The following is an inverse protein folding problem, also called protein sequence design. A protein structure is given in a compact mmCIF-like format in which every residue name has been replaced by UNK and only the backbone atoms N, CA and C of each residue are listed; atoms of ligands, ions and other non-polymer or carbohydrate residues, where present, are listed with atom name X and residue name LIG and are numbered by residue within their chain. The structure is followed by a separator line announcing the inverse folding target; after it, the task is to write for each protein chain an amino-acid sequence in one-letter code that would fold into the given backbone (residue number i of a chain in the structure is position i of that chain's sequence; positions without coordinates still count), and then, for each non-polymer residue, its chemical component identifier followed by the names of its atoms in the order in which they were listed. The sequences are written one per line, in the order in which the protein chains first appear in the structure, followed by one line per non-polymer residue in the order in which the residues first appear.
data_IF_867629659155
#
_entry.id   IF_867629659155
#
_cell.length_a   1.000
_cell.length_b   1.000
_cell.length_c   1.000
_cell.angle_alpha   90.00
_cell.angle_beta   90.00
_cell.angle_gamma   90.00
#
_symmetry.space_group_name_H-M   'P 1'
#
loop_
_entity.id
_entity.type
_entity.pdbx_description
1 polymer ?
#
# COMPACT_ATOMS: atom_id res chain seq x y z
N UNK A 1 -3.83 10.20 28.13
CA UNK A 1 -2.62 8.82 28.11
C UNK A 1 -2.42 7.93 27.00
N UNK A 2 -1.48 7.78 26.46
CA UNK A 2 -0.94 6.76 25.46
C UNK A 2 -0.95 5.62 25.98
N UNK A 3 -2.02 4.49 25.37
CA UNK A 3 -1.54 3.19 26.49
C UNK A 3 -0.11 2.39 25.56
N UNK A 4 0.24 1.77 26.55
CA UNK A 4 1.74 1.26 26.44
C UNK A 4 1.29 -0.53 25.30
N UNK A 5 2.00 -0.36 24.04
CA UNK A 5 1.56 -1.03 23.45
C UNK A 5 3.08 -2.63 23.51
N UNK A 6 1.92 -3.56 24.44
CA UNK A 6 2.81 -5.12 25.01
C UNK A 6 2.61 -5.88 23.74
N UNK A 7 3.79 -7.08 24.17
CA UNK A 7 3.68 -7.83 23.26
C UNK A 7 2.32 -8.97 23.53
N UNK A 8 1.67 -8.83 25.09
CA UNK A 8 0.58 -9.42 25.28
C UNK A 8 -0.40 -8.69 24.43
N UNK A 9 -0.84 -7.20 24.24
CA UNK A 9 -2.07 -6.49 23.82
C UNK A 9 -1.52 -7.00 22.09
N UNK A 10 -0.40 -7.29 21.25
CA UNK A 10 -0.47 -7.42 20.18
C UNK A 10 -0.93 -8.89 20.10
N UNK A 11 -0.79 -9.91 20.71
CA UNK A 11 -0.63 -11.00 20.68
C UNK A 11 -2.37 -11.33 20.87
N UNK A 12 -3.11 -10.90 21.55
CA UNK A 12 -4.64 -10.74 21.70
C UNK A 12 -5.38 -10.11 20.60
N UNK A 13 -4.48 -9.46 20.05
CA UNK A 13 -5.24 -8.84 18.43
C UNK A 13 -5.17 -9.24 17.14
N UNK A 14 -3.96 -10.16 17.07
CA UNK A 14 -3.81 -11.16 15.76
C UNK A 14 -4.77 -12.21 16.08
N UNK A 15 -5.74 -12.20 14.77
CA UNK A 15 -6.41 -13.65 14.63
C UNK A 15 -5.74 -14.68 14.31
N UNK A 16 -6.63 -15.77 14.58
CA UNK A 16 -6.21 -16.70 14.54
C UNK A 16 -6.43 -17.33 13.07
N UNK A 17 -5.47 -18.31 12.32
CA UNK A 17 -5.63 -18.71 10.86
C UNK A 17 -6.78 -19.91 10.83
N UNK A 18 -7.91 -19.79 10.63
CA UNK A 18 -8.38 -21.05 10.40
C UNK A 18 -7.74 -21.82 9.37
N UNK A 19 -7.81 -23.16 9.89
CA UNK A 19 -7.42 -24.18 8.56
C UNK A 19 -7.86 -23.92 6.99
N UNK A 20 -9.39 -23.80 6.79
CA UNK A 20 -9.96 -23.27 6.06
C UNK A 20 -9.99 -22.11 5.33
N UNK A 21 -9.16 -21.42 5.42
CA UNK A 21 -8.94 -19.95 4.85
C UNK A 21 -8.40 -19.64 3.45
N UNK A 22 -8.50 -18.88 2.74
CA UNK A 22 -7.99 -18.51 1.70
C UNK A 22 -7.39 -16.99 1.54
N UNK A 23 -6.68 -16.50 0.85
CA UNK A 23 -6.19 -15.03 0.39
C UNK A 23 -7.01 -14.13 0.93
N UNK A 24 -8.39 -14.46 0.34
CA UNK A 24 -9.80 -13.21 0.73
C UNK A 24 -9.86 -13.47 2.43
N UNK A 25 -9.64 -14.32 2.95
CA UNK A 25 -9.86 -14.43 4.53
C UNK A 25 -9.29 -13.42 5.40
N UNK A 26 -7.70 -12.80 4.85
CA UNK A 26 -7.48 -11.99 5.30
C UNK A 26 -6.87 -10.63 5.41
N UNK A 27 -7.73 -10.28 4.47
CA UNK A 27 -8.09 -8.63 3.93
C UNK A 27 -7.09 -8.63 3.09
N UNK A 28 -7.91 -6.80 2.39
CA UNK A 28 -6.66 -6.65 1.28
C UNK A 28 -6.19 -5.58 1.39
N UNK A 29 -4.78 -5.10 1.34
CA UNK A 29 -3.78 -3.91 1.31
C UNK A 29 -4.04 -3.12 0.36
N UNK A 30 -4.50 -2.19 -0.24
CA UNK A 30 -3.96 -1.11 -1.33
C UNK A 30 -2.96 0.00 -0.60
N UNK A 31 -2.07 -0.50 -1.02
CA UNK A 31 -0.83 1.02 -1.33
C UNK A 31 -0.37 1.48 -1.92
N UNK A 32 -0.75 3.16 -1.70
CA UNK A 32 -0.25 3.99 -2.62
C UNK A 32 1.15 4.32 -2.09
N UNK A 33 1.66 3.96 -2.79
CA UNK A 33 3.77 4.32 -2.40
C UNK A 33 4.13 4.46 -3.39
N UNK A 34 5.50 4.69 -3.32
CA UNK A 34 6.86 5.28 -4.40
C UNK A 34 6.71 6.22 -5.25
N UNK A 35 7.89 6.57 -5.99
CA UNK A 35 7.71 7.41 -7.14
C UNK A 35 9.10 6.84 -7.35
N UNK A 36 9.56 7.39 -8.90
CA UNK A 36 10.94 6.95 -9.73
C UNK A 36 12.23 7.50 -8.33
N UNK A 37 12.13 7.92 -7.52
CA UNK A 37 13.64 8.32 -6.68
C UNK A 37 13.51 8.02 -5.20
N UNK A 38 11.97 7.46 -4.76
CA UNK A 38 12.16 6.37 -4.32
C UNK A 38 11.05 5.34 -3.96
N UNK A 39 11.90 3.96 -4.59
CA UNK A 39 11.41 2.76 -5.20
C UNK A 39 11.20 1.69 -4.23
N UNK A 40 12.44 2.54 -3.37
CA UNK A 40 12.67 1.30 -2.08
C UNK A 40 11.30 1.05 -1.11
N UNK A 41 11.07 2.83 -0.92
CA UNK A 41 10.20 2.60 0.03
C UNK A 41 8.59 1.78 -0.13
N UNK A 42 8.30 1.45 -1.37
CA UNK A 42 7.19 0.70 -1.93
C UNK A 42 7.56 -0.60 -1.89
N UNK A 43 8.74 -0.77 -2.18
CA UNK A 43 9.01 -2.46 -1.61
C UNK A 43 9.20 -2.93 -0.44
N UNK A 44 9.65 -1.79 0.49
CA UNK A 44 9.79 -1.88 2.16
C UNK A 44 7.87 -1.74 2.59
N UNK A 45 7.25 -1.42 1.95
CA UNK A 45 5.73 -0.76 2.11
C UNK A 45 5.15 -2.08 1.78
N UNK A 46 5.22 -3.02 0.82
CA UNK A 46 4.09 -4.24 -0.03
C UNK A 46 4.88 -5.21 1.14
N UNK A 47 6.30 -5.73 1.31
CA UNK A 47 6.84 -6.47 2.05
C UNK A 47 6.14 -6.97 3.63
N UNK A 48 6.40 -5.37 3.96
CA UNK A 48 5.67 -5.41 5.88
C UNK A 48 4.47 -5.32 5.42
N UNK A 49 3.42 -5.47 4.90
CA UNK A 49 2.37 -5.63 4.29
C UNK A 49 1.92 -7.17 4.30
N UNK A 50 2.66 -7.68 3.26
CA UNK A 50 2.39 -9.48 3.39
C UNK A 50 3.10 -10.45 4.34
N UNK A 51 4.22 -9.77 5.01
CA UNK A 51 4.76 -10.48 6.36
C UNK A 51 3.61 -9.91 7.74
N UNK A 52 2.82 -9.00 7.34
CA UNK A 52 1.87 -9.05 8.71
C UNK A 52 0.95 -9.84 8.25
N UNK A 53 0.71 -10.45 7.24
CA UNK A 53 -0.29 -11.63 7.16
C UNK A 53 -2.06 -10.37 6.03
N UNK A 54 -1.31 -10.27 5.29
CA UNK A 54 -2.46 -9.28 4.93
C UNK A 54 -2.49 -10.84 3.36
N UNK A 55 -3.93 -11.04 3.56
CA UNK A 55 -4.12 -11.82 2.38
C UNK A 55 -3.92 -11.34 0.77
N UNK A 56 -3.99 -9.70 0.41
CA UNK A 56 -4.12 -9.57 -0.87
C UNK A 56 -3.31 -8.21 -0.45
N UNK A 57 -2.16 -8.12 -1.29
CA UNK A 57 -1.68 -7.01 -1.47
C UNK A 57 -1.35 -6.53 -2.46
N UNK A 58 -2.15 -4.86 -2.89
CA UNK A 58 -1.72 -4.43 -4.44
C UNK A 58 -1.33 -3.05 -4.20
N UNK A 59 -0.31 -2.83 -4.48
CA UNK A 59 0.68 -1.49 -4.67
C UNK A 59 0.25 -0.59 -6.29
N UNK A 60 -0.56 0.22 -5.75
CA UNK A 60 -0.44 1.60 -6.89
C UNK A 60 0.59 2.60 -6.60
N UNK A 61 0.92 2.31 -7.91
CA UNK A 61 2.86 3.38 -8.35
C UNK A 61 3.06 3.24 -9.64
N UNK A 62 3.95 4.44 -10.29
CA UNK A 62 4.66 4.56 -11.29
C UNK A 62 4.90 2.97 -11.71
N UNK A 63 5.41 3.11 -13.36
CA UNK A 63 5.84 1.44 -13.89
C UNK A 63 7.14 1.55 -13.29
N UNK A 64 7.91 2.53 -13.06
CA UNK A 64 9.29 2.34 -12.48
C UNK A 64 9.28 1.16 -11.12
N UNK A 65 8.32 1.88 -10.61
CA UNK A 65 8.36 1.53 -9.23
C UNK A 65 7.42 -0.07 -8.81
N UNK A 66 6.21 -0.02 -9.75
CA UNK A 66 5.80 -1.49 -10.21
C UNK A 66 6.79 -2.66 -10.53
N UNK A 67 7.91 -2.05 -11.63
CA UNK A 67 8.63 -3.49 -12.11
C UNK A 67 9.61 -3.36 -11.57
N UNK A 68 9.80 -2.91 -10.34
CA UNK A 68 11.20 -2.94 -9.33
C UNK A 68 10.59 -3.69 -8.32
N UNK A 69 9.59 -2.96 -7.94
CA UNK A 69 8.37 -4.41 -6.73
C UNK A 69 8.24 -5.96 -6.92
N UNK A 70 7.45 -5.83 -8.38
CA UNK A 70 6.78 -6.88 -9.06
C UNK A 70 8.04 -8.04 -9.49
N UNK A 71 9.45 -7.56 -9.80
CA UNK A 71 10.42 -8.48 -9.86
C UNK A 71 10.81 -9.12 -8.81
N UNK A 72 10.71 -8.19 -7.43
CA UNK A 72 11.50 -9.21 -6.29
C UNK A 72 9.88 -9.89 -5.35
N UNK A 73 9.12 -9.20 -5.48
CA UNK A 73 7.55 -9.53 -4.78
C UNK A 73 6.50 -10.08 -5.74
N UNK A 74 6.38 -11.20 -6.40
CA UNK A 74 5.73 -11.40 -7.56
C UNK A 74 4.76 -11.87 -7.17
N UNK A 75 3.93 -11.92 -5.60
CA UNK A 75 2.89 -12.12 -5.04
C UNK A 75 2.26 -10.59 -4.72
N UNK A 76 2.50 -9.69 -5.23
CA UNK A 76 1.63 -7.98 -5.37
C UNK A 76 0.86 -7.92 -6.54
N UNK A 77 -0.05 -7.73 -6.41
CA UNK A 77 -0.64 -7.09 -6.88
C UNK A 77 -0.75 -5.70 -7.91
N UNK A 78 -0.95 -5.42 -9.18
CA UNK A 78 -0.12 -4.52 -9.05
C UNK A 78 -1.40 -3.19 -9.73
N UNK A 79 -1.53 -2.05 -9.36
CA UNK A 79 -2.39 -0.34 -10.04
C UNK A 79 -1.39 0.19 -10.60
N UNK A 80 -1.49 0.41 -11.98
CA UNK A 80 -0.72 1.20 -12.84
C UNK A 80 -1.09 2.54 -12.59
N UNK A 81 -0.42 3.46 -12.15
CA UNK A 81 -0.86 5.10 -11.85
C UNK A 81 0.21 5.45 -13.28
N UNK A 82 -0.37 6.73 -13.66
CA UNK A 82 -0.38 8.12 -14.46
C UNK A 82 1.02 8.50 -13.79
N UNK A 83 2.64 9.02 -14.61
CA UNK A 83 2.94 9.47 -14.32
C UNK A 83 3.07 10.76 -13.71
N UNK A 84 3.29 11.51 -12.98
CA UNK A 84 2.90 12.53 -12.72
C UNK A 84 4.20 13.71 -12.38
N UNK A 85 4.02 15.23 -11.78
CA UNK A 85 5.41 15.54 -12.17
C UNK A 85 6.57 15.04 -11.10
N UNK A 86 7.89 14.84 -11.36
CA UNK A 86 9.12 14.56 -10.90
C UNK A 86 8.79 13.40 -10.59
N UNK A 87 8.31 12.33 -11.39
CA UNK A 87 8.75 11.02 -10.95
C UNK A 87 7.26 10.34 -9.97
N UNK A 88 6.45 11.00 -9.54
CA UNK A 88 5.25 10.72 -8.51
C UNK A 88 4.35 10.20 -9.37
N UNK A 89 3.53 10.02 -8.53
CA UNK A 89 1.93 9.87 -9.38
C UNK A 89 1.10 10.84 -9.31
N UNK A 90 0.45 10.87 -11.14
CA UNK A 90 -0.58 11.98 -11.61
C UNK A 90 -1.89 11.81 -10.68
N UNK A 91 -2.55 13.21 -9.88
CA UNK A 91 -3.62 12.95 -9.58
C UNK A 91 -4.92 12.76 -10.53
N UNK A 92 -4.26 12.36 -11.58
CA UNK A 92 -5.53 11.89 -12.91
C UNK A 92 -5.64 10.28 -12.24
N UNK A 93 -4.50 9.92 -11.91
CA UNK A 93 -4.64 7.94 -11.62
C UNK A 93 -5.62 7.87 -10.38
N UNK A 94 -6.07 8.87 -9.64
CA UNK A 94 -6.85 8.84 -8.10
C UNK A 94 -8.74 8.13 -8.69
N UNK A 95 -9.44 8.12 -10.14
CA UNK A 95 -9.94 7.05 -9.80
C UNK A 95 -10.40 5.83 -10.01
N UNK A 96 -8.82 5.97 -10.86
CA UNK A 96 -8.53 4.43 -10.72
C UNK A 96 -7.89 3.84 -9.44
N UNK A 97 -7.04 4.10 -8.50
CA UNK A 97 -6.72 4.00 -7.27
C UNK A 97 -8.19 3.82 -6.21
N UNK A 98 -9.12 4.40 -6.36
CA UNK A 98 -10.20 4.43 -5.86
C UNK A 98 -10.97 3.58 -6.17
N UNK A 99 -10.81 2.87 -7.00
CA UNK A 99 -11.67 1.70 -7.77
C UNK A 99 -11.50 0.05 -7.47
N UNK A 100 -9.89 0.59 -6.75
CA UNK A 100 -9.69 -0.93 -6.46
C UNK A 100 -10.39 -1.41 -5.15
N UNK A 101 -10.65 -2.39 -4.59
CA UNK A 101 -10.98 -2.85 -3.63
C UNK A 101 -10.04 -3.37 -2.15
N UNK A 102 -10.50 -2.60 -1.31
CA UNK A 102 -9.47 -2.87 -0.51
C UNK A 102 -10.51 -2.42 1.28
N UNK A 103 -9.66 -3.76 2.06
CA UNK A 103 -10.04 -3.22 3.44
C UNK A 103 -9.06 -1.73 4.22
N UNK A 104 -8.21 -2.55 4.05
CA UNK A 104 -7.26 -0.99 4.25
C UNK A 104 -6.53 -0.39 3.19
N UNK A 105 -6.58 1.00 3.53
CA UNK A 105 -5.19 1.47 2.42
C UNK A 105 -4.33 2.40 3.22
N UNK A 106 -3.11 2.62 2.49
CA UNK A 106 -1.71 2.52 3.35
C UNK A 106 -1.80 3.58 2.23
N UNK A 107 -1.51 4.95 2.66
CA UNK A 107 -0.66 5.79 1.51
C UNK A 107 0.60 6.46 2.47
N UNK A 108 1.74 7.03 1.48
CA UNK A 108 2.39 7.88 2.07
C UNK A 108 3.72 7.69 1.50
N UNK A 109 4.08 6.39 1.54
CA UNK A 109 5.77 5.94 1.66
C UNK A 109 6.61 6.38 0.17
N UNK A 110 7.21 7.22 0.45
CA UNK A 110 7.54 7.14 -0.99
C UNK A 110 7.75 8.12 -1.97
N UNK A 111 6.40 8.68 -1.90
CA UNK A 111 5.33 9.47 -2.76
C UNK A 111 5.94 10.67 -3.16
N UNK A 112 6.80 11.24 -2.49
CA UNK A 112 8.24 12.38 -3.01
C UNK A 112 7.27 13.46 -2.32
N UNK A 113 8.09 14.52 -2.33
CA UNK A 113 7.82 16.06 -1.85
C UNK A 113 6.87 17.03 -2.59
N UNK A 114 6.35 16.42 -3.81
CA UNK A 114 5.63 17.72 -4.39
C UNK A 114 4.20 17.41 -4.21
N UNK A 115 4.04 18.46 -3.56
CA UNK A 115 2.61 19.29 -3.63
C UNK A 115 2.02 18.58 -2.51
N UNK A 116 1.70 19.47 -1.98
CA UNK A 116 0.66 19.34 -0.67
C UNK A 116 -0.49 18.99 -1.63
N UNK A 117 -0.74 19.19 -2.63
CA UNK A 117 -1.74 19.24 -3.85
C UNK A 117 -2.27 17.55 -3.91
N UNK A 118 -1.28 16.79 -4.10
CA UNK A 118 -1.28 15.28 -4.44
C UNK A 118 -1.78 14.78 -3.21
N UNK A 119 -1.72 15.18 -1.86
CA UNK A 119 -1.99 14.96 -0.86
C UNK A 119 -3.20 14.94 -0.46
N UNK A 120 -3.66 16.33 -0.70
CA UNK A 120 -4.95 16.81 -0.62
C UNK A 120 -6.02 16.10 -1.69
N UNK A 121 -5.56 15.60 -2.89
CA UNK A 121 -6.59 15.00 -3.51
C UNK A 121 -6.42 13.32 -2.93
N UNK A 122 -5.83 12.69 -2.95
CA UNK A 122 -5.69 11.26 -1.80
C UNK A 122 -6.12 11.01 -1.01
N UNK A 123 -6.53 11.95 -0.01
CA UNK A 123 -6.99 12.20 1.00
C UNK A 123 -8.59 11.67 0.98
N UNK A 124 -8.86 10.86 1.37
CA UNK A 124 -10.08 10.36 1.39
C UNK A 124 -11.05 10.96 2.23
N UNK A 125 -12.41 11.50 1.52
CA UNK A 125 -13.43 12.34 2.47
C UNK A 125 -13.62 11.19 3.67
N UNK A 126 -13.61 11.50 4.75
CA UNK A 126 -14.03 10.74 6.07
C UNK A 126 -15.91 10.58 5.85
#
# INVERSE_FOLDING_TARGET
MTPEITAEFVWSHIPKRPRESNKGSFGAVLAVAGSACYRGAASLTVEGALRTGAGIVTLASVEPVLAAVSARLPECCLCPCEPGAEGGISPQSIPRILRQKATVLLIGPGLGYLAPVSYTHLTLPT
#
